data_IF_344559347669
#
_entry.id   IF_344559347669
#
_cell.length_a   1.000
_cell.length_b   1.000
_cell.length_c   1.000
_cell.angle_alpha   90.00
_cell.angle_beta   90.00
_cell.angle_gamma   90.00
#
_symmetry.space_group_name_H-M   'P 1'
#
loop_
_entity.id
_entity.type
_entity.pdbx_description
1 polymer ?
#
# COMPACT_ATOMS: atom_id res chain seq x y z
N UNK A 1 -35.75 -7.32 -41.51
CA UNK A 1 -35.23 -7.86 -40.32
C UNK A 1 -33.72 -7.35 -40.65
N UNK A 2 -33.38 -6.02 -39.78
CA UNK A 2 -31.92 -5.76 -40.30
C UNK A 2 -30.59 -6.40 -39.70
N UNK A 3 -29.56 -6.77 -40.06
CA UNK A 3 -28.73 -7.57 -39.44
C UNK A 3 -28.01 -6.12 -38.78
N UNK A 4 -27.99 -5.60 -37.82
CA UNK A 4 -27.17 -4.62 -36.87
C UNK A 4 -25.92 -5.11 -37.20
N UNK A 5 -24.85 -4.29 -37.74
CA UNK A 5 -23.64 -4.56 -37.97
C UNK A 5 -22.98 -4.22 -36.50
N UNK A 6 -22.78 -5.32 -35.89
CA UNK A 6 -21.83 -5.25 -33.93
C UNK A 6 -20.72 -4.92 -34.94
N UNK A 7 -20.32 -3.22 -34.61
CA UNK A 7 -19.24 -2.70 -34.63
C UNK A 7 -18.13 -3.26 -33.40
N UNK A 8 -17.41 -3.93 -33.98
CA UNK A 8 -16.34 -4.58 -32.88
C UNK A 8 -15.39 -3.44 -32.29
N UNK A 9 -15.95 -3.51 -30.71
CA UNK A 9 -15.33 -2.65 -29.79
C UNK A 9 -14.33 -2.48 -28.94
N UNK A 10 -13.70 -1.86 -29.33
CA UNK A 10 -12.19 -1.98 -28.88
C UNK A 10 -12.40 -2.27 -27.06
N UNK A 11 -11.04 -2.72 -26.80
CA UNK A 11 -11.26 -3.39 -25.01
C UNK A 11 -11.36 -2.40 -23.88
N UNK A 12 -12.04 -2.52 -23.10
CA UNK A 12 -12.74 -1.68 -21.79
C UNK A 12 -11.08 -1.23 -21.46
N UNK A 13 -10.59 -0.14 -21.14
CA UNK A 13 -9.42 0.06 -20.43
C UNK A 13 -9.99 -0.06 -18.85
N UNK A 14 -8.66 -0.47 -18.10
CA UNK A 14 -9.17 -0.34 -16.66
C UNK A 14 -8.58 1.03 -16.37
N UNK A 15 -9.31 1.85 -15.21
CA UNK A 15 -8.58 3.11 -14.93
C UNK A 15 -7.12 2.82 -13.89
N UNK A 16 -6.33 3.56 -14.61
CA UNK A 16 -5.15 2.85 -13.48
C UNK A 16 -4.92 3.78 -12.31
N UNK A 17 -4.13 3.42 -11.11
CA UNK A 17 -4.28 4.24 -9.83
C UNK A 17 -3.84 5.73 -9.99
N UNK A 18 -2.79 6.06 -11.01
CA UNK A 18 -2.28 6.92 -10.95
C UNK A 18 -3.73 8.32 -11.41
N UNK A 19 -4.54 7.94 -12.20
CA UNK A 19 -6.29 8.63 -12.19
C UNK A 19 -6.41 9.29 -11.15
N UNK A 20 -6.46 8.09 -10.08
CA UNK A 20 -7.13 8.71 -8.85
C UNK A 20 -6.18 9.42 -8.10
N UNK A 21 -4.92 9.39 -8.17
CA UNK A 21 -3.96 10.10 -8.03
C UNK A 21 -3.77 11.67 -8.41
N UNK A 22 -4.42 11.74 -9.26
CA UNK A 22 -4.18 12.75 -10.22
C UNK A 22 -5.46 14.04 -9.57
N UNK A 23 -6.54 13.00 -9.23
CA UNK A 23 -8.34 13.55 -8.68
C UNK A 23 -7.49 13.59 -7.31
N UNK A 24 -6.74 13.43 -6.59
CA UNK A 24 -6.48 13.42 -5.21
C UNK A 24 -5.85 14.74 -5.07
N UNK A 25 -4.41 15.35 -5.99
CA UNK A 25 -3.81 15.92 -6.18
C UNK A 25 -4.34 17.54 -6.33
N UNK A 26 -5.24 17.35 -7.38
CA UNK A 26 -6.56 18.77 -8.11
C UNK A 26 -7.01 18.88 -7.13
N UNK A 27 -7.58 18.42 -6.46
CA UNK A 27 -8.55 18.73 -5.63
C UNK A 27 -7.74 18.67 -3.98
N UNK A 28 -6.86 18.50 -3.95
CA UNK A 28 -6.26 18.40 -2.46
C UNK A 28 -6.80 17.67 -1.58
N UNK A 29 -6.90 16.57 -1.85
CA UNK A 29 -7.96 15.19 -1.10
C UNK A 29 -6.53 14.19 -0.64
N UNK A 30 -6.83 14.04 0.43
CA UNK A 30 -6.00 12.87 1.45
C UNK A 30 -6.11 11.59 0.48
N UNK A 31 -7.36 11.08 0.46
CA UNK A 31 -8.27 10.07 0.28
C UNK A 31 -8.79 9.93 -1.21
N UNK A 32 -8.99 9.17 -2.28
CA UNK A 32 -10.12 9.28 -3.35
C UNK A 32 -9.85 7.78 -3.95
N UNK A 33 -11.50 7.63 -3.73
CA UNK A 33 -12.55 6.34 -4.02
C UNK A 33 -12.77 6.47 -5.68
N UNK A 34 -12.70 6.04 -6.84
CA UNK A 34 -13.37 6.23 -7.57
C UNK A 34 -14.23 4.76 -8.13
N UNK A 35 -15.45 5.35 -8.42
CA UNK A 35 -16.10 3.93 -9.06
C UNK A 35 -17.18 4.44 -10.29
N UNK A 36 -16.87 3.82 -11.53
CA UNK A 36 -17.42 3.83 -12.37
C UNK A 36 -17.82 2.89 -13.31
N UNK A 37 -19.16 2.85 -13.83
CA UNK A 37 -20.06 1.79 -14.51
C UNK A 37 -19.07 1.92 -16.33
N UNK A 38 -19.35 1.19 -16.80
CA UNK A 38 -19.14 1.08 -18.25
C UNK A 38 -20.06 0.15 -18.81
N UNK A 39 -21.05 0.73 -20.06
CA UNK A 39 -22.58 0.19 -20.22
C UNK A 39 -22.48 -0.68 -21.69
N UNK A 40 -21.38 -0.79 -21.88
CA UNK A 40 -20.89 -1.79 -22.95
C UNK A 40 -20.81 -3.12 -22.24
N UNK A 41 -20.12 -3.38 -21.25
CA UNK A 41 -19.80 -4.49 -20.96
C UNK A 41 -20.10 -5.09 -19.29
N UNK A 42 -21.06 -3.84 -19.06
CA UNK A 42 -22.49 -3.87 -17.97
C UNK A 42 -21.05 -4.38 -16.55
N UNK A 43 -19.62 -3.63 -16.69
CA UNK A 43 -18.92 -3.71 -15.63
C UNK A 43 -18.50 -2.59 -14.72
N UNK A 44 -18.81 -2.97 -13.27
CA UNK A 44 -18.33 -1.43 -12.24
C UNK A 44 -16.60 -1.42 -12.37
N UNK A 45 -15.96 -0.74 -12.29
CA UNK A 45 -14.77 -0.59 -12.30
C UNK A 45 -14.49 0.20 -10.33
N UNK A 46 -13.65 0.00 -9.38
CA UNK A 46 -13.32 0.31 -8.55
C UNK A 46 -11.67 0.66 -8.09
N UNK A 47 -11.55 1.97 -7.96
CA UNK A 47 -9.86 1.93 -7.82
C UNK A 47 -9.80 3.04 -6.71
N UNK A 48 -9.36 3.15 -5.67
CA UNK A 48 -8.57 3.88 -4.63
C UNK A 48 -7.23 4.48 -4.64
N UNK A 49 -6.72 5.52 -3.81
CA UNK A 49 -5.82 6.05 -3.73
C UNK A 49 -5.93 6.46 -2.10
N UNK A 50 -4.66 6.78 -1.89
CA UNK A 50 -4.35 7.46 -0.57
C UNK A 50 -3.23 8.11 -0.56
N UNK A 51 -3.30 9.43 0.57
CA UNK A 51 -1.80 9.83 0.10
C UNK A 51 -0.70 8.95 1.07
N UNK A 52 -0.80 8.55 2.35
CA UNK A 52 -0.24 8.19 3.27
C UNK A 52 -0.84 6.66 3.43
N UNK A 53 -0.14 5.87 4.37
CA UNK A 53 -0.37 4.57 4.55
C UNK A 53 -1.20 4.40 5.19
N UNK A 54 -1.57 5.23 6.43
CA UNK A 54 -3.29 4.94 6.61
C UNK A 54 -4.18 5.40 5.87
N UNK A 55 -4.03 6.31 5.27
CA UNK A 55 -4.80 7.26 4.11
C UNK A 55 -5.17 5.72 2.56
N UNK A 56 -4.31 5.17 2.31
CA UNK A 56 -4.37 3.91 1.44
C UNK A 56 -5.01 2.85 2.35
N UNK A 57 -4.80 2.64 3.35
CA UNK A 57 -5.29 1.62 3.96
C UNK A 57 -7.49 1.60 4.26
N UNK A 58 -6.99 3.00 4.84
CA UNK A 58 -8.95 3.38 4.77
C UNK A 58 -9.67 3.34 3.23
N UNK A 59 -8.99 3.66 2.65
CA UNK A 59 -9.60 4.06 0.82
C UNK A 59 -9.38 2.38 -0.01
N UNK A 60 -8.57 1.71 0.43
CA UNK A 60 -9.37 0.48 0.11
C UNK A 60 -10.51 -0.22 1.25
N UNK A 61 -10.47 -0.10 2.24
CA UNK A 61 -11.81 -0.49 3.25
C UNK A 61 -12.91 0.11 2.71
N UNK A 62 -12.92 1.61 2.24
CA UNK A 62 -13.73 2.08 1.34
C UNK A 62 -14.11 1.80 0.56
N UNK A 63 -13.03 1.10 -0.74
CA UNK A 63 -13.16 0.25 -1.91
C UNK A 63 -13.87 -0.60 -1.41
N UNK A 64 -13.52 -1.83 -0.77
CA UNK A 64 -14.39 -2.90 -0.48
C UNK A 64 -16.04 -2.76 0.37
N UNK A 65 -16.00 -1.70 0.92
CA UNK A 65 -17.52 -0.71 1.10
C UNK A 65 -18.23 -0.93 0.07
N UNK A 66 -17.62 0.23 -1.27
CA UNK A 66 -18.56 0.07 -2.54
C UNK A 66 -18.71 -1.08 -3.06
N UNK A 67 -17.89 -1.46 -2.92
CA UNK A 67 -17.58 -3.21 -3.83
C UNK A 67 -19.08 -4.16 -3.42
N UNK A 68 -18.72 -4.07 -1.72
CA UNK A 68 -20.07 -4.78 -1.08
C UNK A 68 -21.48 -4.40 -1.36
N UNK A 69 -21.66 -2.86 -1.33
CA UNK A 69 -22.60 -1.97 -1.79
C UNK A 69 -22.82 -2.89 -2.58
N UNK A 70 -22.14 -2.69 -4.30
CA UNK A 70 -22.59 -3.20 -5.32
C UNK A 70 -22.72 -4.86 -5.52
N UNK A 71 -23.00 -5.36 -4.61
CA UNK A 71 -23.44 -6.96 -4.71
C UNK A 71 -21.65 -7.63 -4.99
N UNK A 72 -20.69 -7.10 -5.12
CA UNK A 72 -19.84 -8.20 -5.21
C UNK A 72 -20.04 -9.16 -4.25
N UNK A 73 -18.61 -10.43 -4.92
CA UNK A 73 -18.72 -11.43 -3.46
C UNK A 73 -17.41 -11.01 -2.36
N UNK A 74 -17.54 -11.36 -1.24
CA UNK A 74 -17.14 -10.88 -0.46
C UNK A 74 -15.35 -11.40 -0.48
N UNK A 75 -15.49 -12.50 -1.41
CA UNK A 75 -13.77 -12.45 -2.07
C UNK A 75 -12.75 -11.47 -2.78
N UNK A 76 -13.45 -10.78 -3.19
CA UNK A 76 -13.03 -9.54 -4.10
C UNK A 76 -12.59 -7.96 -3.33
N UNK A 77 -13.54 -8.56 -2.10
CA UNK A 77 -13.70 -7.26 -1.23
C UNK A 77 -12.60 -7.47 0.37
N UNK A 78 -11.42 -7.79 -0.26
CA UNK A 78 -10.35 -7.77 1.13
C UNK A 78 -9.14 -6.77 0.45
N UNK A 79 -8.85 -6.15 0.27
CA UNK A 79 -8.12 -5.72 -0.72
C UNK A 79 -6.79 -4.71 0.14
N UNK A 80 -5.79 -5.18 0.29
CA UNK A 80 -4.36 -4.76 1.12
C UNK A 80 -3.87 -3.77 -0.31
N UNK A 81 -3.68 -2.43 -0.01
CA UNK A 81 -2.46 -1.82 -0.70
C UNK A 81 -1.19 -2.36 -1.21
N UNK A 82 -0.54 -2.60 -2.13
CA UNK A 82 0.29 -2.67 -2.19
C UNK A 82 1.48 -2.20 -1.67
N UNK A 83 1.21 -1.12 -0.93
CA UNK A 83 2.32 -0.17 -0.14
C UNK A 83 2.33 -0.44 1.62
N UNK A 84 1.18 -0.77 2.21
CA UNK A 84 0.68 -1.46 2.83
C UNK A 84 0.97 -2.51 3.36
N UNK A 85 1.58 -3.70 2.68
CA UNK A 85 1.76 -4.88 2.61
C UNK A 85 3.52 -4.69 2.32
N UNK A 86 3.87 -4.01 1.87
CA UNK A 86 5.43 -3.76 1.64
C UNK A 86 5.99 -3.41 3.00
N UNK A 87 5.55 -2.47 3.41
CA UNK A 87 5.66 -2.04 4.67
C UNK A 87 5.43 -3.32 6.00
N UNK A 88 4.54 -4.12 6.13
CA UNK A 88 4.44 -5.16 6.75
C UNK A 88 5.33 -6.24 6.83
N UNK A 89 5.81 -6.28 5.14
CA UNK A 89 6.55 -7.39 5.29
C UNK A 89 7.89 -7.09 5.36
N UNK A 90 8.49 -5.93 5.30
CA UNK A 90 9.75 -5.11 6.34
C UNK A 90 10.07 -4.62 7.53
N UNK A 91 8.56 -4.83 8.41
CA UNK A 91 8.69 -4.96 9.64
C UNK A 91 8.91 -6.25 10.26
N UNK A 92 8.19 -7.08 9.53
CA UNK A 92 8.82 -8.92 9.89
C UNK A 92 10.31 -9.01 9.67
N UNK A 93 10.83 -8.88 8.54
CA UNK A 93 12.23 -8.75 8.55
C UNK A 93 13.27 -8.43 9.40
N UNK A 94 12.52 -6.75 9.68
CA UNK A 94 13.61 -5.93 10.93
C UNK A 94 13.17 -6.66 12.55
N UNK A 95 11.88 -7.35 12.85
CA UNK A 95 11.86 -7.73 14.00
C UNK A 95 12.43 -9.51 13.88
N UNK A 96 12.78 -9.91 13.19
CA UNK A 96 13.78 -11.25 12.89
C UNK A 96 14.74 -10.68 12.92
N UNK A 97 15.48 -9.83 12.66
CA UNK A 97 16.85 -9.21 12.84
C UNK A 97 17.24 -8.87 14.09
N UNK A 98 15.92 -8.53 14.69
CA UNK A 98 16.08 -7.63 16.41
C UNK A 98 15.98 -8.93 16.85
N UNK A 99 15.34 -10.03 16.96
CA UNK A 99 15.29 -11.37 17.18
C UNK A 99 16.48 -12.19 17.46
N UNK A 100 16.92 -12.16 16.07
CA UNK A 100 18.46 -12.71 15.46
C UNK A 100 19.74 -12.05 16.73
N UNK A 101 19.60 -11.21 16.72
CA UNK A 101 20.66 -10.34 17.51
C UNK A 101 20.61 -10.51 19.32
N UNK A 102 18.83 -10.30 20.04
CA UNK A 102 19.05 -10.35 21.02
C UNK A 102 19.12 -12.14 21.52
N UNK A 103 19.16 -13.11 20.47
CA UNK A 103 19.79 -14.13 20.45
C UNK A 103 21.06 -14.49 20.65
N UNK A 104 21.95 -13.33 20.42
CA UNK A 104 23.45 -13.56 20.22
C UNK A 104 23.83 -12.68 21.50
N UNK A 105 23.08 -12.11 21.91
CA UNK A 105 23.26 -11.03 23.32
C UNK A 105 24.06 -11.76 24.59
N UNK A 106 23.94 -12.70 24.38
CA UNK A 106 24.58 -13.82 25.37
C UNK A 106 26.09 -13.81 25.46
N UNK A 107 26.93 -12.87 25.10
CA UNK A 107 28.30 -12.49 25.11
C UNK A 107 28.72 -10.50 24.92
N UNK A 108 28.38 -10.57 25.78
CA UNK A 108 28.29 -8.74 26.46
C UNK A 108 29.70 -7.78 26.68
N UNK A 109 29.85 -6.55 26.00
CA UNK A 109 30.34 -5.45 26.42
C UNK A 109 29.52 -4.70 27.08
N UNK A 110 30.17 -3.83 28.29
CA UNK A 110 29.38 -3.15 29.21
C UNK A 110 28.79 -2.00 28.18
N UNK A 111 27.47 -1.64 29.26
CA UNK A 111 26.11 -1.28 28.92
C UNK A 111 26.34 0.14 28.23
N UNK A 112 27.43 1.02 28.80
CA UNK A 112 27.94 2.37 27.67
C UNK A 112 28.39 2.11 26.30
N UNK A 113 29.53 1.00 26.41
CA UNK A 113 29.74 0.54 24.55
C UNK A 113 28.98 0.16 24.17
N UNK A 114 27.93 -1.18 24.59
CA UNK A 114 26.73 -1.28 23.77
C UNK A 114 25.99 -0.06 23.20
N UNK A 115 25.11 1.03 24.27
CA UNK A 115 24.60 2.09 23.26
C UNK A 115 25.52 2.71 22.00
N UNK A 116 27.05 3.14 21.75
CA UNK A 116 27.70 3.30 21.02
C UNK A 116 27.69 2.49 19.95
N UNK A 117 28.15 1.03 20.30
CA UNK A 117 28.22 0.16 18.85
C UNK A 117 26.78 -0.24 18.18
N UNK A 118 25.56 0.04 19.28
CA UNK A 118 23.86 0.25 18.54
C UNK A 118 23.54 1.71 17.40
N UNK A 119 24.67 2.45 17.62
CA UNK A 119 24.25 3.67 16.91
C UNK A 119 24.87 3.46 16.12
N UNK A 120 26.62 2.83 16.28
CA UNK A 120 27.47 2.97 14.76
C UNK A 120 26.96 1.96 13.50
N UNK A 121 26.28 0.24 14.62
CA UNK A 121 25.52 -0.11 13.75
C UNK A 121 24.08 -0.01 12.51
N UNK A 122 23.43 0.94 13.38
CA UNK A 122 22.04 1.72 13.20
C UNK A 122 22.65 2.56 12.03
N UNK A 123 23.21 3.25 12.08
CA UNK A 123 24.06 4.32 11.52
C UNK A 123 24.62 3.87 10.13
N UNK A 124 25.39 3.03 10.38
CA UNK A 124 26.32 2.59 8.91
C UNK A 124 25.86 0.73 8.12
N UNK A 125 25.04 0.34 9.25
CA UNK A 125 24.99 -1.09 8.56
C UNK A 125 24.50 -0.90 7.40
N UNK A 126 24.35 -1.27 6.03
CA UNK A 126 23.97 -1.98 4.84
C UNK A 126 22.30 -2.46 5.09
N UNK A 127 21.86 -3.29 6.35
CA UNK A 127 20.93 -4.29 6.22
C UNK A 127 19.94 -3.21 6.89
N UNK A 128 20.48 -2.23 7.67
CA UNK A 128 19.82 -1.12 8.44
C UNK A 128 18.97 0.07 7.28
N UNK A 129 19.71 0.09 6.36
CA UNK A 129 19.02 0.95 5.06
C UNK A 129 17.78 1.19 5.53
N UNK A 130 16.94 0.14 5.06
CA UNK A 130 15.41 -0.01 4.92
C UNK A 130 14.89 0.36 5.94
N UNK A 131 15.20 -0.07 6.89
CA UNK A 131 14.66 0.60 8.25
C UNK A 131 14.45 2.10 8.46
N UNK A 132 15.93 2.64 8.28
CA UNK A 132 16.24 4.33 8.08
C UNK A 132 15.10 4.63 7.26
N UNK A 133 14.98 4.37 5.78
CA UNK A 133 14.64 4.91 5.34
C UNK A 133 13.07 4.80 5.70
N UNK A 134 12.85 3.71 5.81
CA UNK A 134 11.13 3.48 6.55
C UNK A 134 11.09 4.66 7.50
N UNK A 135 11.63 4.56 8.39
CA UNK A 135 11.89 5.74 9.75
C UNK A 135 11.68 7.01 9.39
N UNK A 136 12.54 7.58 8.44
CA UNK A 136 12.77 9.00 7.60
C UNK A 136 11.15 9.09 6.69
N UNK A 137 10.23 7.99 5.96
CA UNK A 137 8.90 8.25 5.69
C UNK A 137 7.91 8.54 6.55
N UNK A 138 8.25 8.06 8.20
CA UNK A 138 7.07 8.32 9.18
C UNK A 138 7.33 9.92 10.05
N UNK A 139 8.43 10.00 9.58
CA UNK A 139 8.89 11.19 10.96
C UNK A 139 8.73 12.48 9.47
N UNK A 140 8.89 12.82 8.48
CA UNK A 140 8.73 13.71 7.40
C UNK A 140 7.44 14.00 7.23
N UNK A 141 6.18 14.04 7.67
CA UNK A 141 4.78 13.94 7.48
C UNK A 141 4.33 15.80 8.29
#
# INVERSE_FOLDING_TARGET
MSRQNQKKRDPVKLIPVDAAKRIAEEYAQDQVIVCTFESTTNRVHVVTYGKRIEDAENAAKGGDFVKKALGWPDRLCNSTPPRVQALGDALKEAVKLIEGWHSMREQRLPEHKEREAWRIYYDHAPEMKPIREALELLSGG
#
